data_IF_320856720243
#
_entry.id   IF_320856720243
#
_cell.length_a   1.000
_cell.length_b   1.000
_cell.length_c   1.000
_cell.angle_alpha   90.00
_cell.angle_beta   90.00
_cell.angle_gamma   90.00
#
_symmetry.space_group_name_H-M   'P 1'
#
loop_
_entity.id
_entity.type
_entity.pdbx_description
1 polymer ?
#
# COMPACT_ATOMS: atom_id res chain seq x y z
N UNK A 1 -21.15 29.97 15.94
CA UNK A 1 -20.44 28.71 16.25
C UNK A 1 -20.97 27.63 15.32
N UNK A 2 -20.61 27.18 13.86
CA UNK A 2 -19.27 26.81 13.83
C UNK A 2 -19.33 26.69 12.59
N UNK A 3 -18.76 27.05 11.85
CA UNK A 3 -18.14 26.83 9.90
C UNK A 3 -17.42 25.96 10.05
N UNK A 4 -17.64 24.46 9.67
CA UNK A 4 -17.21 23.59 8.53
C UNK A 4 -16.32 24.05 7.54
N UNK A 5 -14.96 23.91 8.15
CA UNK A 5 -13.87 24.16 6.91
C UNK A 5 -13.59 22.55 6.25
N UNK A 6 -14.24 22.75 4.91
CA UNK A 6 -13.80 21.52 4.31
C UNK A 6 -12.46 21.78 3.73
N UNK A 7 -11.30 20.83 3.63
CA UNK A 7 -9.92 20.96 2.96
C UNK A 7 -10.17 20.64 1.87
N UNK A 8 -10.02 21.74 1.31
CA UNK A 8 -9.91 21.67 -0.42
C UNK A 8 -8.32 20.86 -0.94
N UNK A 9 -8.24 20.20 -0.88
CA UNK A 9 -7.03 19.50 -1.62
C UNK A 9 -7.20 20.11 -2.94
N UNK A 10 -6.49 20.87 -3.52
CA UNK A 10 -6.13 21.11 -4.92
C UNK A 10 -4.75 20.37 -5.49
N UNK A 11 -5.08 19.39 -6.19
CA UNK A 11 -3.54 18.88 -6.73
C UNK A 11 -3.72 19.60 -8.45
N UNK A 12 -2.95 20.69 -8.14
CA UNK A 12 -2.55 21.27 -9.73
C UNK A 12 -1.22 20.27 -10.08
N UNK A 13 -1.28 19.62 -11.27
CA UNK A 13 -0.31 18.92 -11.72
C UNK A 13 -0.03 19.77 -12.95
N UNK A 14 1.01 20.77 -13.13
CA UNK A 14 1.71 21.13 -13.87
C UNK A 14 3.26 21.20 -14.23
N UNK A 15 3.95 19.42 -14.55
CA UNK A 15 4.97 19.82 -14.85
C UNK A 15 5.22 18.36 -15.78
N UNK A 16 6.10 19.01 -16.93
CA UNK A 16 6.13 17.75 -18.42
C UNK A 16 6.73 16.73 -18.09
N UNK A 17 7.26 15.74 -18.74
CA UNK A 17 7.83 14.42 -18.25
C UNK A 17 6.24 13.56 -18.48
N UNK A 18 5.93 12.95 -19.18
CA UNK A 18 4.87 11.46 -18.89
C UNK A 18 5.73 10.22 -17.96
N UNK A 19 5.55 10.06 -17.11
CA UNK A 19 6.33 8.73 -16.28
C UNK A 19 4.60 8.96 -15.36
N UNK A 20 4.06 7.95 -16.07
CA UNK A 20 2.35 7.61 -15.38
C UNK A 20 2.96 7.00 -14.17
N UNK A 21 2.03 7.74 -13.24
CA UNK A 21 2.03 7.02 -11.72
C UNK A 21 1.13 6.16 -11.99
N UNK A 22 1.55 4.65 -11.53
CA UNK A 22 0.86 3.68 -11.67
C UNK A 22 0.19 3.49 -10.01
N UNK A 23 -1.12 3.31 -9.72
CA UNK A 23 -1.30 3.92 -8.65
C UNK A 23 -2.19 2.45 -8.57
N UNK A 24 -2.26 1.68 -6.89
CA UNK A 24 -3.21 0.29 -7.19
C UNK A 24 -3.53 0.26 -5.85
N UNK A 25 -5.03 -0.50 -5.72
CA UNK A 25 -5.88 -0.93 -4.34
C UNK A 25 -5.45 -2.65 -4.65
N UNK A 26 -4.99 -3.54 -3.45
CA UNK A 26 -5.09 -4.84 -3.14
C UNK A 26 -5.85 -5.17 -2.00
N UNK A 27 -6.49 -6.19 -2.34
CA UNK A 27 -7.24 -6.55 -0.98
C UNK A 27 -6.82 -8.45 -0.84
N UNK A 28 -5.94 -8.37 0.12
CA UNK A 28 -5.19 -9.54 0.27
C UNK A 28 -6.09 -10.19 1.53
N UNK A 29 -6.74 -11.62 1.48
CA UNK A 29 -7.75 -11.81 1.85
C UNK A 29 -7.34 -12.45 3.38
N UNK A 30 -7.47 -11.68 4.17
CA UNK A 30 -6.84 -11.63 5.71
C UNK A 30 -5.57 -11.66 5.96
N UNK A 31 -5.13 -10.67 5.21
CA UNK A 31 -3.48 -10.08 5.55
C UNK A 31 -3.31 -10.07 7.09
N UNK A 32 -1.71 -11.13 7.20
CA UNK A 32 -1.50 -11.10 8.57
C UNK A 32 -0.93 -12.14 8.35
N UNK A 33 -0.08 -12.28 9.93
CA UNK A 33 1.28 -13.28 10.10
C UNK A 33 1.08 -14.48 9.33
N UNK A 34 0.13 -15.36 9.84
CA UNK A 34 -0.21 -16.72 9.11
C UNK A 34 -0.50 -16.29 7.49
N UNK A 35 -0.13 -15.18 6.44
CA UNK A 35 0.47 -15.12 5.34
C UNK A 35 1.38 -14.50 5.08
N UNK A 36 2.08 -13.75 6.00
CA UNK A 36 3.43 -13.24 5.56
C UNK A 36 4.54 -14.04 5.91
N UNK A 37 4.03 -15.21 7.29
CA UNK A 37 4.73 -16.41 7.55
C UNK A 37 5.55 -17.20 6.26
N UNK A 38 4.83 -17.15 5.52
CA UNK A 38 4.76 -18.22 3.81
C UNK A 38 5.73 -17.41 2.70
N UNK A 39 6.72 -18.28 2.79
CA UNK A 39 7.90 -16.92 2.01
C UNK A 39 7.53 -17.13 0.21
N UNK A 40 6.72 -18.50 -0.19
CA UNK A 40 5.91 -18.17 -1.40
C UNK A 40 4.98 -16.80 -1.78
N UNK A 41 3.75 -17.06 -0.52
CA UNK A 41 3.49 -16.26 -0.47
C UNK A 41 3.66 -14.64 -0.10
N UNK A 42 4.11 -14.85 0.71
CA UNK A 42 4.86 -13.14 0.97
C UNK A 42 6.21 -12.85 -0.71
N UNK A 43 6.74 -13.68 -1.12
CA UNK A 43 7.33 -13.24 -2.35
C UNK A 43 6.37 -12.80 -3.64
N UNK A 44 5.10 -13.58 -3.99
CA UNK A 44 3.97 -12.95 -4.58
C UNK A 44 3.48 -11.63 -3.97
N UNK A 45 3.16 -11.71 -2.78
CA UNK A 45 2.21 -9.99 -2.88
C UNK A 45 3.97 -8.72 -3.13
N UNK A 46 4.94 -8.83 -2.66
CA UNK A 46 6.25 -8.30 -2.78
C UNK A 46 6.50 -7.64 -4.61
N UNK A 47 6.47 -8.97 -5.28
CA UNK A 47 6.58 -8.71 -6.67
C UNK A 47 5.33 -7.65 -7.02
N UNK A 48 3.78 -8.55 -6.49
CA UNK A 48 3.08 -7.70 -7.11
C UNK A 48 2.94 -5.54 -6.34
N UNK A 49 3.21 -5.71 -4.90
CA UNK A 49 3.89 -4.30 -4.53
C UNK A 49 4.48 -3.89 -6.00
N UNK A 50 5.41 -4.42 -6.37
CA UNK A 50 6.58 -3.46 -6.73
C UNK A 50 6.14 -3.00 -8.21
N UNK A 51 5.04 -3.09 -8.47
CA UNK A 51 4.21 -3.14 -10.00
C UNK A 51 3.36 -1.64 -9.89
N UNK A 52 3.43 -0.70 -8.58
CA UNK A 52 2.70 0.30 -8.15
C UNK A 52 3.94 0.93 -7.58
N UNK A 53 3.69 2.46 -8.16
CA UNK A 53 4.70 3.51 -7.33
C UNK A 53 3.27 3.90 -5.95
N UNK A 54 2.57 3.63 -6.21
CA UNK A 54 1.52 3.75 -4.74
C UNK A 54 0.45 2.42 -4.76
N UNK A 55 0.38 1.53 -3.91
CA UNK A 55 -0.68 0.42 -3.27
C UNK A 55 -1.21 0.91 -1.69
N UNK A 56 -2.63 0.73 -2.21
CA UNK A 56 -3.34 0.60 -0.66
C UNK A 56 -3.53 -1.10 -0.89
N UNK A 57 -3.48 -1.40 0.56
CA UNK A 57 -3.33 -2.65 0.95
C UNK A 57 -4.96 -2.69 2.18
N UNK A 58 -5.34 -4.06 1.75
CA UNK A 58 -6.68 -4.15 2.28
C UNK A 58 -7.17 -5.32 3.03
N UNK A 59 -7.92 -5.40 3.78
CA UNK A 59 -8.02 -6.56 4.88
C UNK A 59 -7.04 -6.89 5.83
N UNK A 60 -6.23 -5.99 5.99
CA UNK A 60 -4.88 -5.95 6.88
C UNK A 60 -5.43 -6.56 8.45
N UNK A 61 -5.54 -7.37 8.97
CA UNK A 61 -5.87 -8.00 10.72
C UNK A 61 -4.15 -8.13 11.00
N UNK A 62 -3.49 -6.98 11.72
CA UNK A 62 -2.45 -7.22 11.87
C UNK A 62 -2.12 -6.07 13.06
N UNK A 63 -3.03 -6.36 14.03
CA UNK A 63 -2.93 -5.45 15.56
C UNK A 63 -1.37 -4.81 15.72
N UNK A 64 -0.08 -5.63 15.48
CA UNK A 64 1.00 -5.83 16.30
C UNK A 64 1.61 -5.07 15.44
N UNK A 65 1.27 -4.46 13.81
CA UNK A 65 2.16 -4.59 12.86
C UNK A 65 3.22 -5.37 12.58
N UNK A 66 3.60 -6.67 12.71
CA UNK A 66 4.26 -7.77 12.40
C UNK A 66 4.27 -8.20 11.08
N UNK A 67 2.82 -8.52 10.88
CA UNK A 67 2.64 -9.26 8.95
C UNK A 67 2.89 -7.60 8.03
N UNK A 68 2.88 -6.23 8.22
CA UNK A 68 3.42 -5.24 8.36
C UNK A 68 5.01 -4.86 7.81
N UNK A 69 4.87 -5.22 8.79
CA UNK A 69 6.81 -4.84 8.96
C UNK A 69 7.57 -6.04 8.60
N UNK A 70 7.17 -7.44 8.09
CA UNK A 70 7.50 -8.23 7.65
C UNK A 70 7.31 -7.92 5.83
N UNK A 71 6.30 -7.51 5.37
CA UNK A 71 5.85 -6.65 3.95
C UNK A 71 7.29 -5.44 3.83
N UNK A 72 7.25 -5.09 4.46
CA UNK A 72 8.32 -3.15 4.73
C UNK A 72 9.41 -3.79 4.07
N UNK A 73 10.15 -4.96 5.00
CA UNK A 73 11.05 -5.35 5.07
C UNK A 73 11.63 -6.51 3.73
N UNK A 74 10.49 -7.04 3.18
CA UNK A 74 10.51 -7.72 1.85
C UNK A 74 10.67 -6.72 1.14
N UNK A 75 9.88 -5.64 0.39
CA UNK A 75 9.73 -4.64 -0.43
C UNK A 75 11.31 -3.88 -0.19
N UNK A 76 11.50 -3.62 0.58
CA UNK A 76 13.30 -2.57 0.94
C UNK A 76 14.53 -3.37 1.18
N UNK A 77 14.22 -4.63 0.98
CA UNK A 77 15.28 -5.87 1.08
C UNK A 77 16.21 -6.22 0.05
#
# INVERSE_FOLDING_TARGET
>A
MSSVSVYRMKIIIAVGLLLSLLIGAFNIKTFGDSKTSNATLLDIITKVVHRYDIVVIQEVRDSDLTATNRLMESVNG
#
